data_IF_210438597883
#
_entry.id   IF_210438597883
#
_cell.length_a   1.000
_cell.length_b   1.000
_cell.length_c   1.000
_cell.angle_alpha   90.00
_cell.angle_beta   90.00
_cell.angle_gamma   90.00
#
_symmetry.space_group_name_H-M   'P 1'
#
loop_
_entity.id
_entity.type
_entity.pdbx_description
1 polymer ?
#
# COMPACT_ATOMS: atom_id res chain seq x y z
N UNK A 1 12.89 -6.12 -19.05
CA UNK A 1 11.49 -5.98 -18.69
C UNK A 1 11.30 -4.32 -18.95
N UNK A 2 10.27 -4.04 -20.12
CA UNK A 2 9.63 -2.82 -19.76
C UNK A 2 8.47 -2.87 -19.18
N UNK A 3 8.78 -2.01 -17.74
CA UNK A 3 7.63 -1.45 -16.68
C UNK A 3 6.27 -0.96 -17.81
N UNK A 4 5.21 -1.65 -17.87
CA UNK A 4 4.43 -0.55 -18.64
C UNK A 4 3.85 1.01 -18.07
N UNK A 5 3.31 1.80 -18.54
CA UNK A 5 3.51 3.28 -18.06
C UNK A 5 2.48 3.33 -17.20
N UNK A 6 1.07 2.19 -17.12
CA UNK A 6 0.14 2.16 -16.00
C UNK A 6 0.78 1.56 -15.14
N UNK A 7 2.06 0.59 -14.87
CA UNK A 7 2.41 -0.18 -13.11
C UNK A 7 3.20 1.60 -12.97
N UNK A 8 3.58 2.42 -13.36
CA UNK A 8 4.11 3.28 -13.31
C UNK A 8 3.14 4.94 -12.79
N UNK A 9 2.15 5.10 -12.92
CA UNK A 9 0.88 5.54 -12.64
C UNK A 9 0.95 5.22 -11.10
N UNK A 10 0.86 3.33 -10.62
CA UNK A 10 0.19 3.36 -9.67
C UNK A 10 1.63 3.41 -8.43
N UNK A 11 2.24 3.24 -8.91
CA UNK A 11 3.62 3.17 -8.47
C UNK A 11 3.93 4.75 -7.83
N UNK A 12 3.91 5.53 -8.64
CA UNK A 12 4.08 7.27 -8.29
C UNK A 12 3.59 7.50 -7.38
N UNK A 13 2.04 7.65 -6.81
CA UNK A 13 1.75 7.74 -5.90
C UNK A 13 2.57 7.38 -4.39
N UNK A 14 2.88 6.30 -4.26
CA UNK A 14 3.65 5.98 -3.67
C UNK A 14 4.96 6.51 -3.12
N UNK A 15 5.95 6.76 -4.30
CA UNK A 15 6.75 6.97 -4.64
C UNK A 15 7.31 8.76 -3.93
N UNK A 16 5.80 8.59 -4.23
CA UNK A 16 5.71 10.87 -4.25
C UNK A 16 5.12 10.96 -3.01
N UNK A 17 4.44 10.29 -1.85
CA UNK A 17 4.40 9.95 -0.80
C UNK A 17 5.96 9.52 0.30
N UNK A 18 6.00 8.87 -0.31
CA UNK A 18 7.33 8.61 0.40
C UNK A 18 8.49 10.15 1.00
N UNK A 19 8.63 10.56 -0.49
CA UNK A 19 9.43 12.01 -0.77
C UNK A 19 8.74 12.87 0.52
N UNK A 20 7.32 13.08 0.12
CA UNK A 20 6.56 14.37 1.01
C UNK A 20 6.44 14.53 2.35
N UNK A 21 6.68 12.26 2.72
CA UNK A 21 6.04 12.34 4.16
C UNK A 21 7.51 13.02 5.03
N UNK A 22 8.72 12.77 4.43
CA UNK A 22 9.69 12.89 4.90
C UNK A 22 10.27 14.80 4.36
N UNK A 23 9.52 15.70 3.37
CA UNK A 23 9.74 17.08 3.24
C UNK A 23 8.77 18.03 3.25
N UNK A 24 7.77 17.47 3.69
CA UNK A 24 6.52 18.20 3.80
C UNK A 24 6.18 19.31 5.18
N UNK A 25 6.37 20.85 4.90
CA UNK A 25 6.14 21.30 5.86
C UNK A 25 4.60 21.26 6.50
N UNK A 26 4.89 20.79 8.01
CA UNK A 26 3.66 20.63 8.71
C UNK A 26 2.99 21.09 9.31
N UNK A 27 3.21 22.83 9.30
CA UNK A 27 2.53 23.62 9.14
C UNK A 27 1.61 24.41 8.10
N UNK A 28 1.68 23.82 7.05
CA UNK A 28 0.87 24.07 5.58
C UNK A 28 -0.66 23.87 5.72
N UNK A 29 -1.53 24.71 5.26
CA UNK A 29 -2.99 24.32 5.39
C UNK A 29 -3.27 23.68 4.41
N UNK A 30 -2.22 22.92 3.34
CA UNK A 30 -2.47 21.48 2.61
C UNK A 30 -1.87 20.75 2.97
N UNK A 31 -1.32 20.35 4.07
CA UNK A 31 -0.56 19.32 4.62
C UNK A 31 -1.36 18.94 5.46
N UNK A 32 -2.58 18.78 5.76
CA UNK A 32 -3.97 18.22 6.18
C UNK A 32 -4.64 17.33 4.94
N UNK A 33 -4.66 18.57 4.34
CA UNK A 33 -5.48 17.37 2.71
C UNK A 33 -4.84 16.54 1.78
N UNK A 34 -3.80 16.37 1.70
CA UNK A 34 -2.75 15.75 0.83
C UNK A 34 -2.90 14.52 2.33
N UNK A 35 -2.18 14.34 3.23
CA UNK A 35 -2.70 13.82 4.44
C UNK A 35 -3.68 12.51 4.46
N UNK A 36 -4.66 13.14 4.34
CA UNK A 36 -6.13 12.25 4.22
C UNK A 36 -6.15 12.10 3.32
N UNK A 37 -5.72 12.64 1.83
CA UNK A 37 -5.90 12.01 0.77
C UNK A 37 -5.11 10.95 0.27
N UNK A 38 -3.65 10.47 1.10
CA UNK A 38 -3.36 9.66 1.33
C UNK A 38 -3.50 8.39 2.45
N UNK A 39 -4.11 9.02 3.13
CA UNK A 39 -4.51 8.23 4.17
C UNK A 39 -6.25 7.26 3.78
N UNK A 40 -6.93 7.83 3.32
CA UNK A 40 -8.00 7.07 2.25
C UNK A 40 -7.06 6.02 1.08
N UNK A 41 -6.41 6.69 0.54
CA UNK A 41 -5.73 6.20 -0.89
C UNK A 41 -4.93 4.31 -0.51
N UNK A 42 -4.41 4.69 0.44
CA UNK A 42 -3.68 3.71 1.23
C UNK A 42 -5.07 2.63 1.64
N UNK A 43 -5.83 3.06 2.42
CA UNK A 43 -6.62 2.50 2.99
C UNK A 43 -7.46 1.54 1.90
N UNK A 44 -7.43 2.04 1.01
CA UNK A 44 -8.47 1.69 -0.69
C UNK A 44 -7.48 0.70 -0.94
N UNK A 45 -5.95 0.79 -1.21
CA UNK A 45 -4.92 -0.41 -1.48
C UNK A 45 -4.77 -1.25 -0.36
N UNK A 46 -4.85 -1.38 1.00
CA UNK A 46 -5.05 -2.27 1.66
C UNK A 46 -5.96 -3.21 1.92
N UNK A 47 -7.46 -2.48 1.20
CA UNK A 47 -8.86 -3.55 1.14
C UNK A 47 -8.56 -4.04 -0.28
N UNK A 48 -8.02 -3.59 -0.79
CA UNK A 48 -7.62 -4.37 -2.54
C UNK A 48 -6.11 -5.37 -1.83
N UNK A 49 -5.73 -5.56 -1.53
CA UNK A 49 -4.52 -6.08 -0.61
C UNK A 49 -5.17 -7.45 0.00
N UNK A 50 -6.32 -7.24 0.95
CA UNK A 50 -7.04 -8.02 1.37
C UNK A 50 -8.15 -9.16 0.12
N UNK A 51 -8.44 -8.33 -0.18
CA UNK A 51 -9.02 -9.05 -1.77
C UNK A 51 -8.55 -10.14 -2.43
N UNK A 52 -7.24 -9.77 -2.58
CA UNK A 52 -6.11 -10.41 -3.59
C UNK A 52 -5.96 -12.02 -2.33
N UNK A 53 -5.86 -11.19 -1.28
CA UNK A 53 -5.51 -12.50 -0.28
C UNK A 53 -7.00 -13.49 -0.53
N UNK A 54 -7.99 -12.74 -0.05
CA UNK A 54 -9.01 -14.16 -0.44
C UNK A 54 -9.21 -14.93 -1.72
N UNK A 55 -8.85 -13.74 -2.61
CA UNK A 55 -8.84 -14.17 -4.13
C UNK A 55 -7.67 -15.75 -4.31
N UNK A 56 -7.18 -15.45 -3.78
CA UNK A 56 -5.41 -16.78 -3.55
C UNK A 56 -5.63 -17.35 -2.71
N UNK A 57 -6.30 -17.71 -2.03
CA UNK A 57 -7.11 -18.68 -1.13
C UNK A 57 -8.05 -19.39 -1.58
N UNK A 58 -9.01 -18.98 -2.71
CA UNK A 58 -10.32 -19.46 -3.14
C UNK A 58 -9.64 -20.11 -4.61
N UNK A 59 -8.45 -19.46 -4.89
CA UNK A 59 -8.07 -20.04 -6.59
C UNK A 59 -7.29 -21.26 -5.79
N UNK A 60 -6.07 -21.19 -4.73
CA UNK A 60 -5.57 -22.43 -4.07
C UNK A 60 -6.37 -24.08 -4.49
N UNK A 61 -7.48 -24.35 -4.42
CA UNK A 61 -8.33 -25.61 -4.65
C UNK A 61 -8.60 -26.11 -6.24
N UNK A 62 -8.32 -24.90 -6.85
CA UNK A 62 -8.26 -25.16 -8.74
C UNK A 62 -6.92 -25.48 -8.85
N UNK A 63 -5.96 -24.62 -8.47
CA UNK A 63 -4.38 -24.85 -8.70
C UNK A 63 -4.14 -26.07 -8.32
N UNK A 64 -4.46 -26.68 -7.17
CA UNK A 64 -4.79 -28.19 -6.33
C UNK A 64 -4.99 -29.28 -7.52
N UNK A 65 -6.17 -28.70 -8.26
CA UNK A 65 -6.85 -29.85 -9.19
C UNK A 65 -6.01 -30.21 -10.72
N UNK A 66 -5.38 -28.45 -10.81
CA UNK A 66 -4.65 -28.75 -12.45
C UNK A 66 -2.90 -29.25 -11.93
N UNK A 67 -2.87 -29.99 -11.29
CA UNK A 67 -1.39 -30.43 -10.96
C UNK A 67 -0.41 -30.36 -11.69
N UNK A 68 -0.40 -30.65 -13.86
CA UNK A 68 0.48 -30.33 -14.05
C UNK A 68 0.45 -29.19 -14.73
N UNK A 69 -0.52 -27.78 -14.70
CA UNK A 69 -0.62 -26.80 -15.29
C UNK A 69 1.06 -25.72 -15.12
N UNK A 70 2.25 -26.14 -15.31
CA UNK A 70 3.11 -24.64 -14.65
C UNK A 70 2.66 -23.75 -14.89
N UNK A 71 1.93 -23.21 -15.74
CA UNK A 71 1.20 -21.68 -15.94
C UNK A 71 0.15 -21.42 -14.46
N UNK A 72 -0.46 -22.50 -14.19
CA UNK A 72 -2.03 -22.05 -12.51
C UNK A 72 -0.72 -21.52 -12.06
N UNK A 73 -0.17 -22.74 -11.35
CA UNK A 73 1.04 -22.38 -10.10
C UNK A 73 1.91 -20.77 -10.25
N UNK A 74 2.61 -20.60 -11.72
CA UNK A 74 2.90 -19.39 -11.92
C UNK A 74 1.96 -18.44 -11.42
N UNK A 75 0.99 -18.18 -11.90
CA UNK A 75 -0.29 -17.10 -11.29
C UNK A 75 -0.44 -17.06 -10.13
N UNK A 76 -0.41 -18.54 -9.50
CA UNK A 76 -1.19 -18.51 -8.08
C UNK A 76 0.34 -18.06 -7.20
N UNK A 77 1.30 -18.30 -7.52
CA UNK A 77 2.67 -17.61 -6.86
C UNK A 77 2.87 -16.69 -7.25
N UNK A 78 2.56 -15.58 -8.13
CA UNK A 78 2.38 -14.31 -8.32
C UNK A 78 1.83 -13.81 -7.50
N UNK A 79 0.35 -13.87 -7.33
CA UNK A 79 -0.57 -13.43 -6.95
C UNK A 79 -0.13 -13.28 -5.29
N UNK A 80 0.22 -14.41 -4.50
CA UNK A 80 1.11 -14.77 -3.27
C UNK A 80 2.18 -13.15 -3.07
N UNK A 81 3.21 -12.90 -4.02
CA UNK A 81 3.97 -12.43 -3.85
C UNK A 81 3.18 -10.85 -4.04
N UNK A 82 2.38 -10.70 -4.94
CA UNK A 82 1.71 -9.84 -5.12
C UNK A 82 1.52 -8.79 -3.28
N UNK A 83 0.25 -9.96 -3.19
CA UNK A 83 0.12 -9.44 -1.79
C UNK A 83 0.34 -9.53 -0.87
N UNK A 84 1.72 -10.27 -0.96
CA UNK A 84 2.59 -10.38 0.16
C UNK A 84 3.09 -8.70 0.45
N UNK A 85 3.63 -8.52 -1.18
CA UNK A 85 4.43 -7.06 -1.37
C UNK A 85 3.83 -5.94 -1.04
N UNK A 86 1.83 -6.40 -0.91
CA UNK A 86 1.18 -4.95 -1.27
C UNK A 86 1.36 -4.61 0.93
N UNK A 87 0.63 -5.87 1.30
CA UNK A 87 0.49 -6.24 2.96
C UNK A 87 2.11 -5.11 3.72
N UNK A 88 3.50 -5.57 2.73
CA UNK A 88 4.51 -4.92 3.16
C UNK A 88 4.69 -2.93 3.30
N UNK A 89 4.07 -2.89 1.71
CA UNK A 89 4.16 -1.84 1.40
C UNK A 89 2.89 -0.65 2.01
N UNK A 90 1.89 -1.34 2.98
CA UNK A 90 1.27 -0.83 3.49
C UNK A 90 1.24 -0.55 5.46
N UNK A 91 2.07 -1.88 5.66
CA UNK A 91 2.32 -1.76 6.49
C UNK A 91 3.71 -0.38 7.31
N UNK A 92 4.22 -0.50 6.01
CA UNK A 92 5.42 0.81 6.11
C UNK A 92 4.76 2.20 6.48
N UNK A 93 3.79 2.21 5.20
CA UNK A 93 2.68 3.41 5.14
C UNK A 93 2.21 3.94 6.33
N UNK A 94 1.65 2.73 7.27
CA UNK A 94 0.51 2.93 8.18
C UNK A 94 1.45 3.27 9.80
N UNK A 95 2.42 2.75 9.59
CA UNK A 95 4.03 2.71 10.35
C UNK A 95 4.38 4.33 10.14
N UNK A 96 4.89 4.96 9.49
CA UNK A 96 5.15 6.79 9.20
C UNK A 96 3.91 7.04 9.23
N UNK A 97 2.60 6.90 9.12
CA UNK A 97 1.41 7.59 8.93
C UNK A 97 1.52 7.94 10.73
N UNK A 98 0.76 7.08 11.30
CA UNK A 98 0.83 6.73 13.21
C UNK A 98 2.13 7.53 13.57
N UNK A 99 3.06 7.61 13.03
CA UNK A 99 4.31 8.26 13.65
C UNK A 99 3.98 10.14 13.19
N UNK A 100 3.32 10.41 12.13
CA UNK A 100 3.24 12.04 11.70
C UNK A 100 2.25 12.36 12.46
N UNK A 101 1.14 11.39 13.06
CA UNK A 101 0.15 11.68 13.49
C UNK A 101 0.09 12.11 15.12
N UNK A 102 1.10 10.88 15.92
CA UNK A 102 1.72 11.21 16.84
C UNK A 102 2.67 12.61 17.12
N UNK A 103 3.33 12.99 16.38
CA UNK A 103 4.56 14.13 16.16
C UNK A 103 3.55 15.34 15.89
N UNK A 104 1.98 15.29 15.35
CA UNK A 104 1.10 16.14 15.11
C UNK A 104 0.21 17.06 16.67
N UNK A 105 0.18 15.51 16.94
CA UNK A 105 -0.26 15.92 18.49
C UNK A 105 0.41 16.22 19.18
N UNK A 106 1.70 15.66 19.60
CA UNK A 106 2.76 16.43 20.44
C UNK A 106 2.96 17.89 20.22
N UNK A 107 2.89 18.37 18.58
CA UNK A 107 2.88 19.36 18.53
C UNK A 107 1.77 20.59 18.93
N UNK A 108 0.38 20.33 19.23
CA UNK A 108 -0.54 20.87 19.59
C UNK A 108 -1.02 20.72 21.70
N UNK A 109 0.04 19.49 22.08
CA UNK A 109 -0.22 19.46 22.97
C UNK A 109 0.76 19.85 24.53
N UNK A 110 1.78 20.84 23.92
CA UNK A 110 2.52 21.06 24.51
C UNK A 110 2.32 23.27 24.79
N UNK A 111 0.68 23.35 25.09
CA UNK A 111 0.80 24.76 25.26
C UNK A 111 -0.31 24.61 26.49
N UNK A 112 0.54 24.10 27.61
CA UNK A 112 0.02 24.32 28.87
C UNK A 112 0.87 25.05 29.90
#
# INVERSE_FOLDING_TARGET
>A
MKLSFNQLILLFPCFYFFYWIDNADRNSKFFPIIYYFYWIYFSLLALFSLDLTIFSFLFFPIVLKHESDMSAWGVWLLLIVLSLGSDWLDYIFFKKMFRLRRELGKSKGGRY
#
